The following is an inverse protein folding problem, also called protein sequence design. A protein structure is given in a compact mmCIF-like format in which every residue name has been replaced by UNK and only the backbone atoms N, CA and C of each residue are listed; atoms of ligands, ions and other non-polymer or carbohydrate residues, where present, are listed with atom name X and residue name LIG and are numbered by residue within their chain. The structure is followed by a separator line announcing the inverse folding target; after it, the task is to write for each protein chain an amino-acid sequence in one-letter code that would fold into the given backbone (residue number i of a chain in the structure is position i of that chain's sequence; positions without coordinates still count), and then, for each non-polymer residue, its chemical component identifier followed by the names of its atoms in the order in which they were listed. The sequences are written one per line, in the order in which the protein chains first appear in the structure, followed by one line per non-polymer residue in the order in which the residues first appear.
data_IF_468785352023
#
_entry.id   IF_468785352023
#
_cell.length_a   1.000
_cell.length_b   1.000
_cell.length_c   1.000
_cell.angle_alpha   90.00
_cell.angle_beta   90.00
_cell.angle_gamma   90.00
#
_symmetry.space_group_name_H-M   'P 1'
#
loop_
_entity.id
_entity.type
_entity.pdbx_description
1 polymer ?
#
# COMPACT_ATOMS: atom_id res chain seq x y z
N UNK A 1 21.31 -8.94 -48.73
CA UNK A 1 19.98 -7.98 -49.01
C UNK A 1 19.50 -7.61 -47.70
N UNK A 2 19.46 -6.29 -47.70
CA UNK A 2 18.83 -5.30 -46.76
C UNK A 2 17.63 -5.31 -46.95
N UNK A 3 16.40 -5.95 -46.28
CA UNK A 3 15.32 -5.22 -46.30
C UNK A 3 14.80 -4.46 -44.78
N UNK A 4 14.50 -3.40 -45.09
CA UNK A 4 14.18 -2.61 -44.03
C UNK A 4 12.56 -2.63 -44.74
N UNK A 5 11.87 -2.88 -42.94
CA UNK A 5 10.42 -3.35 -42.79
C UNK A 5 9.89 -1.98 -42.09
N UNK A 6 8.84 -0.98 -42.57
CA UNK A 6 8.62 -0.05 -42.53
C UNK A 6 6.57 -0.12 -41.60
N UNK A 7 6.55 0.16 -41.07
CA UNK A 7 5.20 -0.29 -40.48
C UNK A 7 4.18 2.02 -40.51
N UNK A 8 3.22 1.96 -41.43
CA UNK A 8 2.16 3.03 -40.56
C UNK A 8 0.91 2.69 -41.39
N UNK A 9 -0.38 3.24 -40.26
CA UNK A 9 -1.23 3.48 -40.70
C UNK A 9 -1.67 4.35 -41.30
N UNK A 10 -2.58 5.20 -41.91
CA UNK A 10 -3.38 5.83 -42.68
C UNK A 10 -4.28 5.38 -42.35
N UNK A 11 -5.17 6.34 -41.78
CA UNK A 11 -7.37 6.67 -42.22
C UNK A 11 -7.63 7.59 -42.71
N UNK A 12 -8.14 7.24 -43.64
CA UNK A 12 -9.40 8.62 -44.23
C UNK A 12 -10.36 8.94 -43.34
N UNK A 13 -10.63 10.10 -42.82
CA UNK A 13 -11.52 10.21 -41.75
C UNK A 13 -12.01 11.83 -41.67
N UNK A 14 -13.15 12.02 -41.70
CA UNK A 14 -14.17 13.70 -41.62
C UNK A 14 -14.65 13.59 -40.29
N UNK A 15 -14.64 14.67 -39.72
CA UNK A 15 -15.42 15.19 -38.89
C UNK A 15 -17.00 15.50 -38.91
N UNK A 16 -17.72 14.34 -38.57
CA UNK A 16 -19.19 14.32 -38.50
C UNK A 16 -19.58 15.36 -37.18
N UNK A 17 -20.43 16.49 -37.74
CA UNK A 17 -21.15 17.34 -37.24
C UNK A 17 -21.96 17.07 -36.14
N UNK A 18 -22.83 15.73 -36.55
CA UNK A 18 -24.27 15.65 -36.47
C UNK A 18 -24.04 14.67 -34.68
N UNK A 19 -22.88 13.71 -35.07
CA UNK A 19 -22.34 12.59 -33.88
C UNK A 19 -20.98 13.39 -33.13
N UNK A 20 -20.55 14.23 -33.45
CA UNK A 20 -19.57 15.28 -33.29
C UNK A 20 -18.39 14.41 -32.86
N UNK A 21 -18.20 12.98 -33.97
CA UNK A 21 -17.23 12.15 -33.70
C UNK A 21 -16.81 12.32 -35.42
N UNK A 22 -15.27 11.58 -34.96
CA UNK A 22 -14.47 11.18 -36.49
C UNK A 22 -15.07 9.93 -36.82
N UNK A 23 -15.55 10.03 -38.20
CA UNK A 23 -16.36 9.30 -39.18
C UNK A 23 -15.36 8.75 -40.36
N UNK A 24 -15.32 7.36 -40.87
CA UNK A 24 -14.48 7.24 -42.21
C UNK A 24 -15.92 6.72 -43.47
N UNK A 25 -17.03 7.43 -42.94
CA UNK A 25 -18.16 6.65 -44.12
C UNK A 25 -17.98 7.72 -44.82
N UNK A 26 -18.09 7.29 -46.23
CA UNK A 26 -18.14 8.10 -47.96
C UNK A 26 -16.52 8.48 -47.85
N UNK A 27 -15.37 8.30 -47.25
CA UNK A 27 -14.03 8.42 -47.63
C UNK A 27 -13.32 7.17 -47.32
N UNK A 28 -12.32 6.71 -48.93
CA UNK A 28 -11.55 5.58 -48.94
C UNK A 28 -9.87 5.99 -48.74
N UNK A 29 -9.36 5.43 -48.58
CA UNK A 29 -8.06 5.53 -49.03
C UNK A 29 -7.63 5.10 -50.19
N UNK A 30 -6.88 5.64 -51.49
CA UNK A 30 -6.70 5.52 -52.36
C UNK A 30 -5.05 4.89 -52.58
N UNK A 31 -4.28 5.78 -51.99
CA UNK A 31 -2.60 5.31 -52.22
C UNK A 31 -1.84 5.89 -50.63
N UNK A 32 -1.28 5.89 -50.03
CA UNK A 32 -0.64 6.01 -48.86
C UNK A 32 0.98 5.39 -49.11
N UNK A 33 1.56 6.39 -48.70
CA UNK A 33 3.01 6.45 -48.49
C UNK A 33 3.14 7.03 -47.81
N UNK A 34 4.41 6.69 -47.09
CA UNK A 34 4.97 7.28 -45.56
C UNK A 34 5.20 8.99 -45.79
N UNK A 35 4.88 9.56 -46.60
CA UNK A 35 4.77 11.25 -47.45
C UNK A 35 3.66 11.83 -47.09
N UNK A 36 2.96 11.04 -47.62
CA UNK A 36 1.40 11.45 -47.68
C UNK A 36 0.13 10.42 -47.81
N UNK A 37 -0.66 10.67 -47.38
CA UNK A 37 -1.91 9.96 -47.66
C UNK A 37 -3.38 10.65 -48.51
N UNK A 38 -3.46 9.62 -49.63
CA UNK A 38 -4.50 10.06 -50.53
C UNK A 38 -5.72 9.56 -50.34
N UNK A 39 -6.96 10.78 -49.69
CA UNK A 39 -8.27 10.17 -49.41
C UNK A 39 -9.04 10.69 -50.70
N UNK A 40 -9.65 9.47 -50.95
CA UNK A 40 -11.25 10.08 -51.84
C UNK A 40 -12.42 10.10 -51.11
N UNK A 41 -13.01 11.55 -51.11
CA UNK A 41 -14.15 11.56 -49.93
C UNK A 41 -15.59 11.90 -51.03
N UNK A 42 -16.54 11.00 -50.75
CA UNK A 42 -18.21 11.83 -51.66
C UNK A 42 -18.84 12.86 -51.46
N UNK A 43 -18.07 13.72 -49.95
CA UNK A 43 -18.81 14.52 -49.43
C UNK A 43 -17.61 15.69 -49.32
N UNK A 44 -17.96 17.10 -49.17
CA UNK A 44 -17.41 18.23 -48.88
C UNK A 44 -17.40 18.49 -47.30
N UNK A 45 -16.34 17.74 -46.60
CA UNK A 45 -16.52 18.19 -45.05
C UNK A 45 -14.99 18.66 -44.50
N UNK A 46 -14.98 18.76 -43.28
CA UNK A 46 -13.27 18.61 -43.11
C UNK A 46 -12.92 17.47 -42.75
N UNK A 47 -11.72 17.10 -43.06
CA UNK A 47 -11.49 15.56 -43.61
C UNK A 47 -9.92 16.20 -42.65
N UNK A 48 -9.12 14.70 -42.12
CA UNK A 48 -8.29 14.91 -41.66
C UNK A 48 -7.72 13.08 -41.84
N UNK A 49 -6.39 12.71 -41.86
CA UNK A 49 -5.65 11.76 -42.17
C UNK A 49 -5.34 11.37 -40.43
N UNK A 50 -5.98 10.05 -39.97
CA UNK A 50 -5.28 9.83 -38.92
C UNK A 50 -4.05 9.28 -39.01
N UNK A 51 -3.20 10.25 -38.40
CA UNK A 51 -1.80 9.94 -38.11
C UNK A 51 -1.37 9.38 -37.35
N UNK A 52 -1.20 8.63 -36.86
CA UNK A 52 -0.15 7.18 -36.02
C UNK A 52 0.99 7.40 -36.29
N UNK A 53 1.61 8.49 -35.94
CA UNK A 53 3.38 8.54 -36.17
C UNK A 53 3.93 7.62 -35.27
N UNK A 54 4.38 5.92 -36.47
CA UNK A 54 5.35 4.93 -35.75
C UNK A 54 6.48 5.59 -34.57
N UNK A 55 6.96 4.60 -33.68
CA UNK A 55 7.49 5.19 -32.90
C UNK A 55 8.96 4.77 -33.49
N UNK A 56 9.86 5.78 -33.22
CA UNK A 56 10.95 5.77 -34.35
C UNK A 56 11.75 4.67 -33.92
N UNK A 57 12.63 4.07 -35.13
CA UNK A 57 12.93 2.71 -35.13
C UNK A 57 14.51 3.13 -34.01
N UNK A 58 14.90 2.44 -33.30
CA UNK A 58 16.06 2.34 -32.52
C UNK A 58 17.23 1.88 -33.17
N UNK A 59 18.15 2.83 -33.94
CA UNK A 59 19.20 2.23 -34.57
C UNK A 59 20.54 1.68 -33.56
N UNK A 60 20.64 0.74 -32.80
CA UNK A 60 21.35 0.25 -31.51
C UNK A 60 22.68 0.39 -31.74
N UNK A 61 22.94 0.82 -34.01
CA UNK A 61 24.45 1.33 -33.50
C UNK A 61 25.14 2.71 -33.74
N UNK A 62 24.36 3.41 -34.16
CA UNK A 62 24.29 4.77 -33.91
C UNK A 62 24.22 5.02 -31.97
N UNK A 63 23.35 4.41 -31.62
CA UNK A 63 23.56 4.88 -29.98
C UNK A 63 24.80 4.53 -29.41
N UNK A 64 25.40 3.53 -29.99
CA UNK A 64 26.68 2.58 -29.71
C UNK A 64 28.12 3.94 -30.06
N UNK A 65 27.58 4.13 -30.86
CA UNK A 65 28.55 5.44 -31.40
C UNK A 65 28.60 7.01 -31.03
N UNK A 66 27.33 7.01 -29.99
CA UNK A 66 27.11 8.44 -29.57
C UNK A 66 27.95 9.39 -29.51
N UNK A 67 28.05 10.31 -29.44
CA UNK A 67 28.74 11.44 -29.16
C UNK A 67 28.32 12.19 -28.06
N UNK A 68 28.99 12.11 -26.92
CA UNK A 68 28.66 12.77 -25.48
C UNK A 68 28.74 14.16 -25.62
N UNK A 69 29.47 14.49 -26.98
CA UNK A 69 29.23 15.96 -26.58
C UNK A 69 27.59 16.58 -27.70
N UNK A 70 27.07 16.04 -27.84
CA UNK A 70 25.84 16.49 -28.46
C UNK A 70 24.54 15.99 -27.51
N UNK A 71 24.69 14.85 -27.02
CA UNK A 71 23.51 14.40 -25.74
C UNK A 71 23.80 14.56 -24.41
N UNK A 72 24.41 15.14 -23.82
CA UNK A 72 25.24 15.10 -22.69
C UNK A 72 24.28 15.56 -21.32
N UNK A 73 23.18 16.12 -21.87
CA UNK A 73 21.59 16.50 -21.26
C UNK A 73 20.80 14.85 -20.71
N UNK A 74 20.70 14.07 -21.68
CA UNK A 74 20.13 12.87 -21.22
C UNK A 74 21.06 11.77 -20.68
N UNK A 75 22.20 11.56 -20.93
CA UNK A 75 23.08 11.27 -20.18
C UNK A 75 23.31 11.52 -18.59
N UNK A 76 23.56 13.18 -18.80
CA UNK A 76 23.49 13.15 -17.13
C UNK A 76 21.77 13.28 -16.62
N UNK A 77 20.93 13.27 -17.33
CA UNK A 77 19.65 12.64 -16.25
C UNK A 77 19.68 11.22 -15.81
N UNK A 78 20.01 10.39 -17.20
CA UNK A 78 20.10 8.58 -16.59
C UNK A 78 21.42 8.79 -15.32
N UNK A 79 22.29 9.54 -15.33
CA UNK A 79 23.21 9.63 -14.30
C UNK A 79 22.58 10.14 -12.96
N UNK A 80 21.98 11.10 -13.03
CA UNK A 80 21.25 11.66 -11.68
C UNK A 80 20.10 10.93 -11.32
N UNK A 81 18.90 10.10 -12.01
CA UNK A 81 18.49 9.13 -11.73
C UNK A 81 18.85 8.53 -11.07
N UNK A 82 19.98 7.65 -11.59
CA UNK A 82 20.78 6.09 -10.87
C UNK A 82 21.33 6.93 -9.72
N UNK A 83 22.42 7.99 -9.91
CA UNK A 83 22.57 8.72 -8.37
C UNK A 83 21.49 8.79 -7.05
N UNK A 84 20.50 9.37 -7.21
CA UNK A 84 19.59 9.12 -6.63
C UNK A 84 19.05 7.77 -6.31
N UNK A 85 19.08 6.93 -6.70
CA UNK A 85 18.45 5.41 -6.80
C UNK A 85 19.77 4.74 -5.44
N UNK A 86 20.70 5.45 -5.95
CA UNK A 86 22.19 4.95 -5.26
C UNK A 86 22.09 5.71 -3.37
N UNK A 87 21.65 6.75 -3.57
CA UNK A 87 21.27 7.18 -2.66
C UNK A 87 20.29 6.88 -1.59
N UNK A 88 19.07 6.82 -1.77
CA UNK A 88 18.12 6.44 -1.41
C UNK A 88 18.37 4.43 -1.07
N UNK A 89 18.78 4.17 -1.55
CA UNK A 89 18.92 2.44 -1.56
C UNK A 89 19.64 2.10 -0.33
N UNK A 90 20.36 3.07 0.19
CA UNK A 90 21.17 3.00 1.64
C UNK A 90 20.21 2.95 2.80
N UNK A 91 19.37 3.90 3.21
CA UNK A 91 18.63 4.18 3.72
C UNK A 91 16.76 3.39 3.81
N UNK A 92 16.80 3.10 2.22
CA UNK A 92 15.51 2.22 2.37
C UNK A 92 15.69 0.68 2.84
N UNK A 93 17.50 -0.12 2.82
CA UNK A 93 17.94 -1.22 3.08
C UNK A 93 17.83 -1.15 4.66
N UNK A 94 18.51 0.02 5.49
CA UNK A 94 17.98 0.57 6.78
C UNK A 94 16.67 0.02 7.38
N UNK A 95 15.86 1.17 7.15
CA UNK A 95 14.70 0.79 7.30
C UNK A 95 13.57 -0.24 6.89
N UNK A 96 13.76 -0.92 5.77
CA UNK A 96 13.82 -2.33 6.09
C UNK A 96 14.10 -3.53 6.89
N UNK A 97 15.16 -3.47 6.88
CA UNK A 97 15.70 -4.05 8.56
C UNK A 97 15.32 -3.87 9.65
N UNK A 98 15.09 -2.43 10.19
CA UNK A 98 14.33 -2.21 11.36
C UNK A 98 13.15 -2.46 10.99
N UNK A 99 12.43 -2.56 9.60
CA UNK A 99 10.82 -2.34 9.91
C UNK A 99 10.65 -4.39 10.11
N UNK A 100 11.48 -5.24 9.85
CA UNK A 100 11.42 -6.39 9.88
C UNK A 100 11.79 -6.50 11.67
N UNK A 101 12.39 -6.40 12.15
CA UNK A 101 12.62 -6.57 13.53
C UNK A 101 10.72 -5.44 14.09
N UNK A 102 10.52 -5.10 13.75
CA UNK A 102 9.32 -4.77 14.09
C UNK A 102 8.40 -5.42 13.97
N UNK A 103 8.17 -6.49 13.09
CA UNK A 103 7.03 -7.66 12.71
C UNK A 103 7.31 -8.84 13.55
N UNK A 104 6.20 -9.77 13.55
CA UNK A 104 5.98 -10.80 14.62
C UNK A 104 5.08 -10.86 15.76
N UNK A 105 4.64 -11.81 16.03
CA UNK A 105 3.95 -12.16 16.75
C UNK A 105 4.65 -12.48 18.36
N UNK A 106 4.16 -11.24 19.20
CA UNK A 106 4.86 -11.46 20.85
C UNK A 106 4.16 -12.57 21.88
N UNK A 107 4.59 -13.56 22.36
CA UNK A 107 4.02 -14.20 23.53
C UNK A 107 4.29 -13.42 24.93
N UNK A 108 2.70 -13.03 25.36
CA UNK A 108 2.62 -12.32 26.61
C UNK A 108 3.84 -12.91 27.51
N UNK A 109 4.11 -12.66 28.23
CA UNK A 109 5.49 -12.81 29.48
C UNK A 109 4.39 -13.48 30.96
N UNK A 110 3.48 -13.65 30.56
CA UNK A 110 2.61 -14.63 31.85
C UNK A 110 1.78 -15.80 31.52
N UNK A 111 2.59 -15.57 30.03
CA UNK A 111 1.38 -17.16 29.57
C UNK A 111 2.46 -18.77 30.16
N UNK A 112 1.82 -19.58 30.67
CA UNK A 112 1.97 -20.93 31.11
C UNK A 112 2.69 -21.47 30.13
N UNK A 113 3.75 -22.77 29.65
CA UNK A 113 4.21 -22.92 28.76
C UNK A 113 3.37 -24.27 28.73
N UNK A 114 2.62 -24.62 29.68
CA UNK A 114 1.69 -25.65 29.43
C UNK A 114 0.30 -25.74 28.92
N UNK A 115 0.15 -24.23 28.83
CA UNK A 115 -1.11 -24.34 28.41
C UNK A 115 -1.09 -24.40 26.36
N UNK A 116 -2.17 -25.28 26.08
CA UNK A 116 -2.59 -25.70 24.70
C UNK A 116 -3.64 -24.58 23.61
N UNK A 117 -4.59 -23.58 24.25
CA UNK A 117 -5.44 -22.93 23.59
C UNK A 117 -4.50 -21.69 23.69
N UNK A 118 -4.55 -21.30 22.12
CA UNK A 118 -3.93 -19.86 22.00
C UNK A 118 -4.83 -18.70 21.15
N UNK A 119 -4.50 -17.47 21.79
CA UNK A 119 -5.17 -16.49 21.12
C UNK A 119 -4.48 -15.45 20.56
N UNK A 120 -4.29 -15.10 19.35
CA UNK A 120 -3.48 -13.78 18.66
C UNK A 120 -4.56 -12.94 18.38
N UNK A 121 -3.87 -11.44 19.31
CA UNK A 121 -3.99 -10.61 19.55
C UNK A 121 -3.58 -9.48 18.76
N UNK A 122 -4.13 -8.69 17.85
CA UNK A 122 -3.79 -7.50 16.89
C UNK A 122 -4.54 -6.30 17.28
N UNK A 123 -3.68 -5.81 17.73
CA UNK A 123 -3.99 -4.17 18.32
C UNK A 123 -3.37 -3.06 17.24
N UNK A 124 -4.44 -1.91 16.90
CA UNK A 124 -4.03 -1.39 16.33
C UNK A 124 -4.36 -0.08 16.84
N UNK A 125 -3.66 1.03 16.70
CA UNK A 125 -2.91 2.19 17.36
C UNK A 125 -3.45 3.29 16.42
N UNK A 126 -4.78 3.99 16.70
CA UNK A 126 -4.44 5.56 15.75
C UNK A 126 -3.60 5.98 14.85
N UNK A 127 -3.61 6.88 13.77
CA UNK A 127 -2.76 7.24 13.01
C UNK A 127 -2.62 8.90 13.24
N UNK A 128 -3.98 9.37 14.36
CA UNK A 128 -3.61 10.53 14.59
C UNK A 128 -2.09 11.10 15.40
N UNK A 129 -1.61 12.03 14.96
CA UNK A 129 -0.23 12.56 15.81
C UNK A 129 -0.22 12.55 17.56
N UNK A 130 0.36 12.01 17.93
CA UNK A 130 0.20 11.26 19.31
C UNK A 130 -0.48 10.32 20.07
N UNK A 131 -1.02 9.51 18.92
CA UNK A 131 -1.82 8.53 19.02
C UNK A 131 -1.65 7.06 19.61
N UNK A 132 0.04 7.11 19.69
CA UNK A 132 0.61 5.98 20.67
C UNK A 132 0.82 6.43 21.91
N UNK A 133 1.17 5.17 22.89
CA UNK A 133 1.43 5.24 24.37
C UNK A 133 2.27 4.46 24.82
N UNK A 134 3.26 5.28 25.73
CA UNK A 134 4.38 4.52 26.73
C UNK A 134 3.84 3.91 27.74
N UNK A 135 2.54 3.69 28.28
CA UNK A 135 1.78 3.41 29.14
C UNK A 135 2.06 1.68 29.47
N UNK A 136 1.72 0.99 30.64
CA UNK A 136 1.60 -0.38 30.09
C UNK A 136 0.36 -0.77 30.18
N UNK A 137 -0.20 -1.95 28.89
CA UNK A 137 -1.84 -1.91 28.37
C UNK A 137 -2.13 -3.12 29.05
N UNK A 138 -2.83 -3.04 29.63
CA UNK A 138 -3.55 -4.56 30.06
C UNK A 138 -4.43 -4.80 29.55
N UNK A 139 -4.86 -6.24 28.73
CA UNK A 139 -6.55 -6.86 28.59
C UNK A 139 -6.81 -7.92 29.43
N UNK A 140 -7.96 -8.11 29.27
CA UNK A 140 -9.16 -9.12 29.89
C UNK A 140 -9.99 -9.97 28.29
N UNK A 141 -9.96 -10.58 28.44
CA UNK A 141 -10.95 -11.50 27.22
C UNK A 141 -12.09 -12.29 27.62
N UNK A 142 -13.64 -11.87 28.08
CA UNK A 142 -14.70 -11.81 28.47
C UNK A 142 -15.35 -13.34 27.40
N UNK A 143 -15.69 -14.19 27.97
CA UNK A 143 -16.01 -15.49 27.04
C UNK A 143 -17.40 -15.73 27.50
N UNK A 144 -17.65 -16.47 26.53
CA UNK A 144 -19.24 -17.38 26.80
C UNK A 144 -19.50 -17.77 28.08
N UNK A 145 -17.97 -18.53 28.11
CA UNK A 145 -17.71 -19.95 29.23
C UNK A 145 -17.15 -19.87 30.44
N UNK A 146 -15.96 -18.81 29.82
CA UNK A 146 -14.84 -18.27 30.89
C UNK A 146 -14.37 -16.96 30.24
N UNK A 147 -13.83 -16.48 31.47
CA UNK A 147 -12.78 -15.31 31.35
C UNK A 147 -11.13 -15.56 31.41
N UNK A 148 -10.55 -14.67 30.78
CA UNK A 148 -9.08 -14.51 31.10
C UNK A 148 -8.50 -13.73 31.81
N UNK A 149 -7.51 -14.26 32.91
CA UNK A 149 -6.87 -13.56 33.63
C UNK A 149 -6.67 -12.49 33.13
N UNK A 150 -6.33 -10.92 33.42
CA UNK A 150 -5.80 -10.04 33.10
C UNK A 150 -4.42 -10.38 32.50
N UNK A 151 -4.15 -9.53 31.61
CA UNK A 151 -3.04 -10.07 31.04
C UNK A 151 -2.18 -8.33 30.33
N UNK A 152 -0.65 -8.61 30.53
CA UNK A 152 -0.31 -7.33 30.47
C UNK A 152 0.53 -7.67 29.15
N UNK A 153 0.22 -6.71 27.87
CA UNK A 153 1.00 -6.55 26.89
C UNK A 153 1.64 -6.06 26.65
N UNK A 154 3.31 -6.30 27.00
CA UNK A 154 4.48 -6.42 26.81
C UNK A 154 4.91 -6.92 25.56
N UNK A 155 5.83 -6.27 24.94
CA UNK A 155 7.41 -6.76 24.48
C UNK A 155 8.14 -6.59 25.02
N UNK A 156 9.18 -7.47 25.32
CA UNK A 156 10.62 -7.37 26.17
C UNK A 156 11.64 -6.80 24.82
N UNK A 157 11.41 -7.17 23.84
CA UNK A 157 12.28 -6.39 22.52
C UNK A 157 12.18 -5.15 21.76
N UNK A 158 10.44 -5.50 21.53
CA UNK A 158 9.70 -3.80 20.25
C UNK A 158 9.29 -3.19 21.24
N UNK A 159 9.30 -1.92 20.94
CA UNK A 159 8.60 -0.83 21.32
C UNK A 159 7.26 -1.03 20.44
N UNK A 160 6.14 -1.22 21.59
CA UNK A 160 4.52 -1.55 21.07
C UNK A 160 3.96 -0.07 21.07
N UNK A 161 3.02 -0.27 20.86
CA UNK A 161 1.43 0.71 20.87
C UNK A 161 2.18 1.91 19.99
N UNK A 162 3.21 2.05 19.19
CA UNK A 162 3.25 3.47 18.33
C UNK A 162 2.02 4.04 17.58
N UNK A 163 2.15 4.96 17.93
CA UNK A 163 1.02 5.69 16.33
C UNK A 163 1.19 4.88 15.27
N UNK A 164 0.06 4.42 14.82
CA UNK A 164 -0.30 3.98 13.72
C UNK A 164 0.46 2.24 13.34
N UNK A 165 0.73 1.97 14.64
CA UNK A 165 1.27 0.63 15.03
C UNK A 165 0.56 -0.43 14.83
N UNK A 166 0.51 -1.54 14.49
CA UNK A 166 -0.02 -2.92 14.51
C UNK A 166 0.68 -3.71 15.25
N UNK A 167 0.05 -3.97 16.60
CA UNK A 167 1.10 -5.15 17.30
C UNK A 167 0.49 -6.46 17.79
N UNK A 168 1.10 -7.45 17.69
CA UNK A 168 0.43 -8.96 17.70
C UNK A 168 1.36 -9.39 18.47
N UNK A 169 -0.06 -10.12 19.90
CA UNK A 169 0.08 -10.72 21.00
C UNK A 169 0.09 -11.96 20.85
N UNK A 170 0.66 -13.06 21.69
CA UNK A 170 -0.23 -14.18 21.63
C UNK A 170 -0.17 -14.57 22.96
N UNK A 171 -1.85 -14.85 23.64
CA UNK A 171 -2.02 -15.26 24.72
C UNK A 171 -2.59 -16.42 24.49
N UNK A 172 -1.79 -17.07 25.91
CA UNK A 172 -2.42 -18.61 26.06
C UNK A 172 -3.65 -18.57 27.26
N UNK A 173 -4.45 -19.95 27.24
CA UNK A 173 -5.29 -19.90 28.13
C UNK A 173 -4.87 -21.70 28.60
N UNK A 174 -5.37 -22.28 29.95
CA UNK A 174 -5.35 -23.62 30.42
C UNK A 174 -6.12 -23.83 29.39
N UNK A 175 -6.14 -25.15 28.30
CA UNK A 175 -6.85 -26.57 28.11
C UNK A 175 -7.45 -27.18 29.03
N UNK A 176 -8.51 -26.64 30.15
CA UNK A 176 -9.35 -27.36 31.53
C UNK A 176 -10.08 -27.71 31.16
N UNK A 177 -10.31 -29.30 30.16
CA UNK A 177 -11.63 -30.06 30.02
C UNK A 177 -12.52 -29.65 28.83
N UNK A 178 -12.20 -28.61 28.19
CA UNK A 178 -13.01 -27.61 27.31
C UNK A 178 -12.44 -28.03 25.74
N UNK A 179 -13.12 -28.08 24.67
CA UNK A 179 -12.58 -27.80 23.51
C UNK A 179 -12.42 -26.49 23.24
N UNK A 180 -13.03 -25.70 23.93
CA UNK A 180 -13.32 -24.28 23.69
C UNK A 180 -13.11 -23.16 25.21
N UNK A 181 -12.15 -23.05 25.60
CA UNK A 181 -12.07 -22.55 26.78
C UNK A 181 -12.68 -21.61 27.71
N UNK A 182 -12.65 -20.16 26.49
CA UNK A 182 -13.08 -18.86 26.35
C UNK A 182 -14.56 -19.08 26.30
N UNK A 183 -14.85 -19.98 25.29
CA UNK A 183 -16.12 -19.95 24.65
C UNK A 183 -16.17 -18.85 23.67
N UNK A 184 -17.29 -18.66 22.53
CA UNK A 184 -17.38 -17.04 21.91
C UNK A 184 -17.27 -15.74 22.85
N UNK A 185 -16.54 -15.12 22.21
CA UNK A 185 -16.30 -13.80 23.40
C UNK A 185 -17.42 -12.73 23.00
N UNK A 186 -17.76 -12.36 24.35
CA UNK A 186 -18.56 -11.37 24.28
C UNK A 186 -18.08 -10.13 24.27
N UNK A 187 -16.89 -9.85 25.40
CA UNK A 187 -16.43 -8.26 24.96
C UNK A 187 -15.12 -8.70 25.67
N UNK A 188 -14.46 -7.34 25.53
CA UNK A 188 -12.99 -7.41 26.16
C UNK A 188 -13.00 -6.20 26.74
N UNK A 189 -12.13 -6.38 27.75
CA UNK A 189 -11.69 -4.83 28.58
C UNK A 189 -10.15 -4.58 28.28
N UNK A 190 -9.90 -2.75 27.51
CA UNK A 190 -8.89 -3.27 27.58
C UNK A 190 -8.32 -1.94 28.73
N UNK A 191 -7.25 -1.47 29.44
CA UNK A 191 -6.83 -0.43 30.28
C UNK A 191 -5.50 -0.20 30.00
N UNK A 192 -5.35 1.02 30.54
CA UNK A 192 -3.55 1.41 31.03
C UNK A 192 -3.46 1.93 32.17
N UNK A 193 -1.76 2.00 32.69
CA UNK A 193 -1.85 2.42 33.87
C UNK A 193 -1.46 3.88 33.71
N UNK A 194 -1.64 4.82 32.77
CA UNK A 194 -1.58 6.09 32.68
C UNK A 194 0.43 6.55 32.78
N UNK A 195 1.02 5.20 32.66
CA UNK A 195 2.63 5.72 33.10
C UNK A 195 3.38 5.84 31.86
N UNK A 196 4.32 6.95 32.13
CA UNK A 196 5.60 6.88 31.04
C UNK A 196 5.38 8.09 30.83
N UNK A 197 5.87 8.57 29.83
CA UNK A 197 6.32 10.36 29.27
C UNK A 197 4.90 10.42 28.70
N UNK A 198 4.52 9.49 27.85
CA UNK A 198 3.19 10.29 26.99
C UNK A 198 2.25 8.91 27.42
N UNK A 199 1.05 8.84 28.42
CA UNK A 199 0.37 7.85 28.42
C UNK A 199 -0.95 8.13 27.26
N UNK A 200 -1.38 8.96 26.91
CA UNK A 200 -2.33 9.32 26.26
C UNK A 200 -2.70 8.09 24.72
N UNK A 201 -3.41 7.29 24.66
CA UNK A 201 -3.56 6.39 23.87
C UNK A 201 -4.74 6.85 22.97
N UNK A 202 -4.89 6.81 21.45
CA UNK A 202 -6.09 6.45 20.78
C UNK A 202 -5.89 4.70 20.01
N UNK A 203 -6.76 4.14 20.38
CA UNK A 203 -7.18 2.59 20.30
C UNK A 203 -8.10 2.67 18.88
N UNK A 204 -8.07 2.25 17.74
CA UNK A 204 -8.67 2.59 16.70
C UNK A 204 -9.46 1.16 16.32
N UNK A 205 -9.12 -0.24 16.75
CA UNK A 205 -9.45 -1.33 16.73
C UNK A 205 -8.57 -2.74 17.46
N UNK A 206 -9.28 -3.59 17.47
CA UNK A 206 -8.54 -4.78 18.09
C UNK A 206 -9.23 -5.91 17.15
N UNK A 207 -8.09 -6.93 16.79
CA UNK A 207 -8.60 -8.21 16.25
C UNK A 207 -8.05 -9.08 17.27
N UNK A 208 -9.21 -9.97 17.39
CA UNK A 208 -8.51 -11.56 18.14
C UNK A 208 -9.08 -12.99 16.83
N UNK A 209 -8.00 -13.55 17.05
CA UNK A 209 -8.14 -14.82 16.43
C UNK A 209 -7.63 -15.88 17.41
N UNK A 210 -8.70 -17.06 17.17
CA UNK A 210 -8.81 -18.14 17.51
C UNK A 210 -7.78 -19.00 16.84
N UNK A 211 -6.72 -19.51 17.15
CA UNK A 211 -5.33 -20.27 16.26
C UNK A 211 -6.33 -21.56 16.07
N UNK A 212 -7.05 -22.15 16.95
CA UNK A 212 -7.95 -23.44 16.75
C UNK A 212 -8.84 -23.35 15.94
N UNK A 213 -9.15 -22.80 16.06
CA UNK A 213 -11.02 -22.54 15.52
C UNK A 213 -10.56 -21.15 14.21
N UNK A 214 -9.84 -21.27 13.80
CA UNK A 214 -9.63 -19.91 12.85
C UNK A 214 -10.66 -18.79 12.84
N UNK A 215 -11.66 -18.76 14.18
CA UNK A 215 -12.38 -17.81 14.36
C UNK A 215 -12.17 -16.53 14.26
N UNK A 216 -12.49 -15.38 13.85
CA UNK A 216 -12.04 -14.18 13.99
C UNK A 216 -13.24 -13.14 14.75
N UNK A 217 -12.54 -12.27 15.44
CA UNK A 217 -13.36 -11.23 16.17
C UNK A 217 -12.80 -9.80 15.84
N UNK A 218 -13.59 -8.76 15.72
CA UNK A 218 -13.18 -7.59 15.72
C UNK A 218 -13.58 -6.50 16.41
N UNK A 219 -13.07 -5.96 17.46
CA UNK A 219 -13.56 -4.93 18.53
C UNK A 219 -13.13 -3.17 17.76
N UNK A 220 -14.12 -2.78 17.41
CA UNK A 220 -14.06 -1.02 17.32
C UNK A 220 -14.04 -0.11 18.05
N UNK A 221 -13.32 0.37 18.59
CA UNK A 221 -12.94 1.79 19.78
C UNK A 221 -13.07 3.21 18.81
N UNK A 222 -11.82 3.49 18.20
CA UNK A 222 -12.02 4.57 17.51
C UNK A 222 -12.02 5.72 18.43
N UNK A 223 -11.29 5.70 19.49
CA UNK A 223 -11.59 6.73 20.68
C UNK A 223 -10.02 6.87 21.82
N UNK A 224 -9.97 7.72 22.13
CA UNK A 224 -8.94 8.29 23.25
C UNK A 224 -8.78 7.18 23.97
N UNK A 225 -8.26 6.43 24.82
CA UNK A 225 -8.34 6.41 26.19
C UNK A 225 -6.54 7.29 26.85
N UNK A 226 -6.94 7.90 27.67
CA UNK A 226 -6.53 9.07 28.14
C UNK A 226 -7.65 9.83 29.16
N UNK A 227 -6.81 10.79 30.13
CA UNK A 227 -7.35 11.58 31.23
C UNK A 227 -7.38 12.91 30.57
N UNK A 228 -6.71 13.38 29.61
CA UNK A 228 -6.59 14.75 28.98
C UNK A 228 -7.08 14.67 27.82
N UNK A 229 -7.83 13.34 26.84
CA UNK A 229 -8.02 13.14 25.98
C UNK A 229 -9.26 12.94 26.34
N UNK A 230 -10.63 12.63 24.80
CA UNK A 230 -11.67 11.99 24.77
C UNK A 230 -12.33 12.08 25.95
N UNK A 231 -12.99 11.18 26.67
CA UNK A 231 -14.01 11.09 28.03
C UNK A 231 -13.28 11.10 28.84
N UNK A 232 -11.84 10.91 29.17
CA UNK A 232 -11.02 11.21 30.16
C UNK A 232 -11.02 9.70 30.73
N UNK A 233 -11.19 8.91 30.19
CA UNK A 233 -11.21 7.16 31.11
C UNK A 233 -10.13 7.03 30.32
N UNK A 234 -9.13 5.83 31.19
CA UNK A 234 -7.94 4.89 30.78
C UNK A 234 -8.24 3.55 30.70
N UNK A 235 -9.52 3.09 30.96
CA UNK A 235 -10.49 1.79 31.03
C UNK A 235 -11.54 1.91 29.70
N UNK A 236 -11.69 0.57 29.21
CA UNK A 236 -13.17 -0.01 27.84
C UNK A 236 -13.02 -0.93 27.87
N UNK A 237 -14.58 -1.30 28.15
CA UNK A 237 -15.04 -2.49 27.80
C UNK A 237 -15.74 -2.10 26.29
N UNK A 238 -15.53 -3.24 25.45
CA UNK A 238 -15.47 -2.97 23.83
C UNK A 238 -16.09 -4.29 23.67
N UNK A 239 -17.20 -4.23 23.11
CA UNK A 239 -18.24 -5.56 22.47
C UNK A 239 -17.52 -5.58 20.84
N UNK A 240 -17.64 -7.50 20.63
CA UNK A 240 -17.56 -7.78 19.37
C UNK A 240 -18.61 -7.23 18.49
N UNK A 241 -17.57 -5.94 17.39
CA UNK A 241 -18.30 -5.23 16.03
C UNK A 241 -19.13 -5.85 14.99
N UNK A 242 -20.48 -5.47 15.29
CA UNK A 242 -20.77 -6.31 13.94
C UNK A 242 -20.60 -5.84 12.76
N UNK A 243 -21.37 -6.74 11.62
CA UNK A 243 -20.42 -6.27 10.13
C UNK A 243 -20.97 -4.72 9.96
N UNK A 244 -21.83 -4.49 10.20
CA UNK A 244 -22.62 -2.96 9.55
C UNK A 244 -21.66 -2.00 10.76
N UNK A 245 -20.90 -1.79 11.26
CA UNK A 245 -20.33 -1.46 12.35
C UNK A 245 -18.69 -1.62 11.82
N UNK A 246 -18.20 -2.52 11.31
CA UNK A 246 -17.09 -2.71 10.41
C UNK A 246 -16.91 -1.81 8.81
N UNK A 247 -18.03 -2.32 8.72
CA UNK A 247 -18.51 -0.89 7.56
C UNK A 247 -18.53 0.07 7.18
N UNK A 248 -18.62 1.02 8.64
CA UNK A 248 -18.69 2.27 8.51
C UNK A 248 -17.87 3.03 7.74
N UNK A 249 -18.38 3.56 6.90
CA UNK A 249 -17.90 4.61 5.58
C UNK A 249 -16.46 5.07 6.82
N UNK A 250 -16.37 6.31 7.76
CA UNK A 250 -15.60 6.36 7.91
C UNK A 250 -14.04 5.20 8.81
N UNK A 251 -14.61 4.38 8.90
CA UNK A 251 -13.66 3.27 9.43
C UNK A 251 -12.88 2.74 7.91
N UNK A 252 -14.06 2.36 7.43
CA UNK A 252 -13.13 1.81 6.66
C UNK A 252 -12.74 2.33 5.42
N UNK A 253 -13.39 4.20 4.96
CA UNK A 253 -12.34 4.95 4.46
C UNK A 253 -11.10 5.38 4.67
N UNK A 254 -11.10 5.60 6.06
CA UNK A 254 -9.46 5.63 7.13
C UNK A 254 -8.66 4.74 6.70
N UNK A 255 -9.25 3.52 6.62
CA UNK A 255 -8.49 2.22 6.32
C UNK A 255 -8.20 2.22 5.58
N UNK A 256 -8.62 1.99 4.15
CA UNK A 256 -8.38 1.93 2.69
C UNK A 256 -7.86 2.80 2.07
N UNK A 257 -7.45 4.03 2.39
CA UNK A 257 -7.23 5.39 2.25
C UNK A 257 -5.86 5.43 2.86
N UNK A 258 -5.52 4.77 4.18
CA UNK A 258 -4.57 4.14 3.96
C UNK A 258 -3.22 3.32 3.50
N UNK A 259 -4.18 2.01 3.70
CA UNK A 259 -3.87 0.91 3.05
C UNK A 259 -3.06 1.13 1.30
N UNK A 260 -4.06 2.24 0.65
CA UNK A 260 -3.68 2.17 -0.72
C UNK A 260 -2.55 3.45 -0.85
N UNK A 261 -2.57 4.69 0.18
CA UNK A 261 -1.47 5.19 0.51
C UNK A 261 -0.28 4.74 0.60
N UNK A 262 -0.13 4.54 1.54
CA UNK A 262 0.99 3.41 2.71
C UNK A 262 1.80 1.79 1.80
N UNK A 263 0.64 1.15 0.99
CA UNK A 263 1.08 -0.10 0.44
C UNK A 263 0.72 -0.26 -0.93
N UNK A 264 -0.76 0.34 -1.44
CA UNK A 264 -0.92 1.20 -2.98
C UNK A 264 -0.16 1.52 -3.89
N UNK A 265 0.37 3.05 -3.29
CA UNK A 265 1.17 3.63 -3.83
C UNK A 265 2.65 3.74 -4.09
N UNK A 266 2.82 3.22 -4.98
CA UNK A 266 4.52 2.91 -5.24
C UNK A 266 5.42 3.84 -4.74
N UNK A 267 4.95 5.04 -4.98
CA UNK A 267 6.18 6.24 -4.91
C UNK A 267 6.13 6.37 -3.70
N UNK A 268 4.56 6.80 -2.39
CA UNK A 268 4.45 6.93 -1.26
C UNK A 268 5.00 6.04 -0.16
N UNK A 269 4.66 4.86 -0.97
CA UNK A 269 5.14 3.91 -0.57
C UNK A 269 6.50 3.28 -0.12
N UNK A 270 7.60 3.70 -0.57
CA UNK A 270 9.14 4.11 -0.46
C UNK A 270 9.04 4.25 0.72
N UNK A 271 8.92 5.57 1.34
CA UNK A 271 9.01 6.12 2.86
C UNK A 271 7.68 5.39 3.82
N UNK A 272 6.55 5.33 3.60
CA UNK A 272 5.57 5.11 4.19
C UNK A 272 5.17 3.96 4.20
N UNK A 273 5.92 3.05 3.95
CA UNK A 273 5.31 1.24 3.81
C UNK A 273 4.93 0.68 5.07
N UNK A 274 4.12 -0.08 5.52
CA UNK A 274 3.53 -0.66 6.79
C UNK A 274 4.89 -2.02 6.82
N UNK A 275 5.20 -2.07 8.23
CA UNK A 275 6.13 -3.41 8.47
C UNK A 275 5.72 -4.25 8.25
N UNK A 276 4.65 -4.79 8.13
CA UNK A 276 4.17 -6.53 7.86
C UNK A 276 3.61 -6.36 6.39
N UNK A 277 3.97 -5.35 5.54
CA UNK A 277 3.85 -5.59 3.79
C UNK A 277 4.81 -6.85 3.75
N UNK A 278 4.53 -7.31 2.62
CA UNK A 278 5.36 -8.34 1.86
C UNK A 278 6.35 -8.19 1.17
N UNK A 279 6.11 -6.96 0.42
CA UNK A 279 6.89 -5.63 -0.72
C UNK A 279 7.51 -5.01 -0.05
N UNK A 280 9.10 -4.68 -0.01
CA UNK A 280 10.19 -3.98 0.44
C UNK A 280 10.13 -2.61 0.23
N UNK A 281 11.21 -1.94 0.77
CA UNK A 281 11.20 -0.37 0.15
C UNK A 281 12.12 -0.61 -0.92
N UNK A 282 13.01 -1.49 -0.82
CA UNK A 282 14.30 -1.59 -1.66
C UNK A 282 13.25 -2.22 -2.97
N UNK A 283 12.84 -3.23 -2.96
CA UNK A 283 12.24 -3.59 -4.30
C UNK A 283 10.91 -2.13 -4.91
N UNK A 284 9.95 -1.61 -4.12
CA UNK A 284 9.66 -0.43 -4.65
C UNK A 284 10.14 0.44 -5.09
N UNK A 285 11.11 0.71 -4.72
CA UNK A 285 12.49 1.65 -5.22
C UNK A 285 12.86 1.60 -6.62
N UNK A 286 13.37 0.18 -6.52
CA UNK A 286 14.13 -0.59 -7.68
C UNK A 286 12.61 -0.30 -9.03
N UNK A 287 11.30 -0.73 -8.81
CA UNK A 287 10.38 -0.78 -9.46
C UNK A 287 9.71 0.88 -9.98
N UNK A 288 9.91 2.16 -8.96
CA UNK A 288 10.24 3.53 -9.72
C UNK A 288 11.34 3.55 -10.33
N UNK A 289 12.64 3.07 -10.31
CA UNK A 289 13.46 3.24 -11.27
C UNK A 289 12.89 2.42 -12.62
N UNK A 290 12.24 1.67 -12.63
CA UNK A 290 12.04 0.83 -13.84
C UNK A 290 11.43 1.97 -14.53
N UNK A 291 10.38 2.15 -13.89
CA UNK A 291 9.24 2.85 -14.49
C UNK A 291 10.10 4.54 -14.93
N UNK A 292 10.48 5.19 -14.49
CA UNK A 292 11.35 6.12 -14.91
C UNK A 292 12.08 6.10 -16.07
N UNK A 293 13.21 5.00 -16.26
CA UNK A 293 13.82 4.33 -17.46
C UNK A 293 12.92 4.22 -18.15
N UNK A 294 11.41 3.32 -18.18
CA UNK A 294 10.77 3.34 -19.06
C UNK A 294 10.41 4.36 -19.94
N UNK A 295 9.94 5.08 -18.71
CA UNK A 295 9.11 6.18 -19.28
C UNK A 295 10.07 7.41 -20.44
N UNK A 296 11.62 7.51 -19.61
CA UNK A 296 12.24 8.21 -20.56
C UNK A 296 12.81 7.19 -22.12
N UNK A 297 12.60 5.96 -21.93
CA UNK A 297 12.64 5.28 -23.54
C UNK A 297 11.70 5.42 -24.42
N UNK A 298 10.15 5.70 -23.54
CA UNK A 298 9.20 5.87 -24.75
C UNK A 298 9.16 6.91 -24.96
N UNK A 299 9.55 7.99 -24.27
CA UNK A 299 9.58 9.24 -24.65
C UNK A 299 10.88 9.39 -25.79
N UNK A 300 11.85 8.72 -25.65
CA UNK A 300 12.50 8.83 -26.79
C UNK A 300 12.69 7.90 -28.18
N UNK A 301 11.46 6.76 -28.18
CA UNK A 301 10.88 6.65 -29.18
C UNK A 301 10.06 7.54 -29.73
N UNK A 302 9.17 8.45 -29.64
CA UNK A 302 8.36 9.24 -29.96
C UNK A 302 8.81 10.71 -30.21
N UNK A 303 10.24 11.25 -29.45
CA UNK A 303 10.87 12.42 -29.48
C UNK A 303 11.53 11.76 -30.54
N UNK A 304 11.95 12.76 -31.59
CA UNK A 304 12.97 12.25 -32.45
C UNK A 304 14.24 13.28 -32.01
N UNK A 305 15.22 12.32 -31.69
CA UNK A 305 16.82 12.78 -31.58
C UNK A 305 17.04 14.00 -32.14
N UNK A 306 17.62 15.10 -32.59
CA UNK A 306 18.23 16.38 -33.17
C UNK A 306 18.98 15.51 -33.97
#
# INVERSE_FOLDING_TARGET
LNVTLTIFTSSCRYWDNKMEQWSSAGCVDIRTRTDYTLCLCNHLTSFASGMFVPPNTIDWDKFLAFDLSQGYVCFATVLTVIGLYLVFLIPARKADKADAEKTGVTPIPDNDPRDTYCYEIHIHTGFIRGAGTSADVSIVLNGAVADSDPRVLKDPKRKVFKTGGVDAFLLTVPHVYRVFPLGNLKNIRLWHNNGGAYPSWNLLRVMIQDLQTDQRWWFVCDDWLAVDEGDGKIDRVIYPATKNELTKFNVLFATEVRKNLTDGHLWFSVVTRPANSPFTRVQRLTCCLSILLCTMLANLMFYRSP
#
